data_IF_837724519706
#
_entry.id   IF_837724519706
#
_cell.length_a   1.000
_cell.length_b   1.000
_cell.length_c   1.000
_cell.angle_alpha   90.00
_cell.angle_beta   90.00
_cell.angle_gamma   90.00
#
_symmetry.space_group_name_H-M   'P 1'
#
loop_
_entity.id
_entity.type
_entity.pdbx_description
1 polymer ?
#
# COMPACT_ATOMS: atom_id res chain seq x y z
N UNK A 1 -2.07 39.39 -27.28
CA UNK A 1 -2.29 37.95 -27.16
C UNK A 1 -1.13 37.24 -26.56
N UNK A 2 -1.35 37.09 -24.82
CA UNK A 2 -0.38 36.37 -23.91
C UNK A 2 -0.38 35.14 -24.24
N UNK A 3 0.68 34.44 -24.59
CA UNK A 3 1.18 32.97 -25.37
C UNK A 3 0.91 32.55 -23.61
N UNK A 4 -0.04 31.40 -23.41
CA UNK A 4 -0.11 30.90 -22.74
C UNK A 4 1.36 29.55 -22.30
N UNK A 5 2.09 29.42 -21.96
CA UNK A 5 3.38 28.71 -21.62
C UNK A 5 2.82 27.59 -21.11
N UNK A 6 2.94 26.83 -21.62
CA UNK A 6 2.46 25.39 -21.22
C UNK A 6 3.44 25.04 -19.68
N UNK A 7 2.56 24.77 -19.05
CA UNK A 7 3.46 23.96 -17.52
C UNK A 7 4.31 23.17 -17.85
N UNK A 8 5.32 23.76 -17.46
CA UNK A 8 6.86 22.51 -17.49
C UNK A 8 6.68 21.28 -17.00
N UNK A 9 6.68 20.16 -17.57
CA UNK A 9 6.89 18.76 -16.74
C UNK A 9 7.52 18.70 -15.77
N UNK A 10 6.54 18.28 -14.46
CA UNK A 10 7.81 18.24 -13.26
C UNK A 10 8.68 17.19 -13.23
N UNK A 11 9.52 17.48 -12.61
CA UNK A 11 11.05 16.42 -12.91
C UNK A 11 10.93 15.60 -11.85
N UNK A 12 10.06 15.94 -10.81
CA UNK A 12 10.26 15.33 -9.81
C UNK A 12 9.04 14.79 -9.44
N UNK A 13 8.76 14.12 -8.08
CA UNK A 13 7.49 14.15 -7.74
C UNK A 13 7.36 15.28 -6.30
N UNK A 14 6.19 15.51 -6.42
CA UNK A 14 5.49 16.86 -4.73
C UNK A 14 6.65 16.02 -3.36
N UNK A 15 6.72 16.63 -2.27
CA UNK A 15 7.45 16.26 -1.40
C UNK A 15 6.19 15.37 -0.93
N UNK A 16 4.80 16.06 -0.56
CA UNK A 16 4.20 15.04 -0.15
C UNK A 16 3.91 13.93 -0.86
N UNK A 17 3.83 13.30 -2.48
CA UNK A 17 3.92 12.16 -2.60
C UNK A 17 4.95 11.18 -2.19
N UNK A 18 6.13 11.60 -2.07
CA UNK A 18 6.98 11.39 -1.55
C UNK A 18 7.51 10.72 -0.29
N UNK A 19 6.76 11.93 0.52
CA UNK A 19 6.82 11.49 2.38
C UNK A 19 5.46 10.86 2.12
N UNK A 20 4.27 10.71 1.84
CA UNK A 20 3.02 9.21 1.28
C UNK A 20 3.63 7.88 1.01
N UNK A 21 4.30 7.81 -0.52
CA UNK A 21 5.59 7.30 -0.17
C UNK A 21 6.07 6.19 0.52
N UNK A 22 6.53 6.73 1.01
CA UNK A 22 7.63 6.08 2.09
C UNK A 22 7.05 6.04 3.15
N UNK A 23 6.35 6.11 3.93
CA UNK A 23 5.25 6.30 4.74
C UNK A 23 4.67 4.93 4.57
N UNK A 24 3.68 5.18 3.75
CA UNK A 24 2.89 3.77 3.52
C UNK A 24 3.88 2.49 2.69
N UNK A 25 5.01 2.38 2.19
CA UNK A 25 5.99 1.28 2.38
C UNK A 25 6.38 0.87 3.37
N UNK A 26 6.90 1.97 4.47
CA UNK A 26 7.37 1.37 5.80
C UNK A 26 5.94 0.42 6.67
N UNK A 27 5.30 1.01 6.69
CA UNK A 27 3.70 0.43 7.47
C UNK A 27 3.68 -0.61 6.80
N UNK A 28 3.36 -0.82 5.50
CA UNK A 28 3.30 -2.31 5.27
C UNK A 28 4.21 -3.42 5.18
N UNK A 29 5.75 -3.03 4.57
CA UNK A 29 6.77 -3.65 5.73
C UNK A 29 6.74 -4.22 7.08
N UNK A 30 6.07 -3.48 8.19
CA UNK A 30 5.70 -3.62 8.90
C UNK A 30 4.76 -4.23 9.56
N UNK A 31 3.32 -3.90 8.94
CA UNK A 31 1.98 -4.88 9.24
C UNK A 31 2.07 -6.09 8.40
N UNK A 32 3.21 -6.47 7.43
CA UNK A 32 2.93 -7.49 6.66
C UNK A 32 4.00 -8.29 7.97
N UNK A 33 5.18 -8.17 8.35
CA UNK A 33 6.34 -8.88 9.41
C UNK A 33 5.60 -8.92 10.54
N UNK A 34 4.62 -8.02 11.28
CA UNK A 34 3.85 -8.34 12.23
C UNK A 34 2.44 -9.20 12.14
N UNK A 35 2.17 -9.35 10.85
CA UNK A 35 1.22 -10.22 10.31
C UNK A 35 1.97 -12.05 10.77
N UNK A 36 3.24 -11.93 10.31
CA UNK A 36 3.87 -13.47 10.14
C UNK A 36 3.95 -13.47 11.62
N UNK A 37 3.93 -12.49 12.59
CA UNK A 37 4.70 -12.56 13.72
C UNK A 37 3.51 -13.36 14.86
N UNK A 38 2.32 -12.67 14.78
CA UNK A 38 0.98 -12.41 15.50
C UNK A 38 0.29 -13.80 15.03
N UNK A 39 0.50 -14.16 13.59
CA UNK A 39 -0.20 -15.80 13.68
C UNK A 39 0.92 -17.08 14.19
N UNK A 40 1.97 -17.19 14.50
CA UNK A 40 2.92 -17.58 15.37
C UNK A 40 2.58 -18.09 16.54
N UNK A 41 2.15 -16.86 17.09
CA UNK A 41 2.25 -16.94 18.69
C UNK A 41 1.10 -17.80 18.99
N UNK A 42 1.45 -19.09 19.63
CA UNK A 42 0.66 -20.10 20.10
C UNK A 42 -0.65 -19.96 21.00
N UNK A 43 -1.71 -20.72 20.94
CA UNK A 43 -2.97 -20.39 21.92
C UNK A 43 -3.49 -19.34 21.62
N UNK A 44 -4.13 -18.76 22.32
CA UNK A 44 -5.15 -17.75 22.96
C UNK A 44 -4.74 -16.71 23.84
N UNK A 45 -3.66 -15.83 23.60
CA UNK A 45 -3.67 -15.25 24.69
C UNK A 45 -3.30 -13.25 24.76
N UNK A 46 -3.43 -12.40 25.71
CA UNK A 46 -3.16 -11.87 26.25
C UNK A 46 -2.53 -10.71 24.55
N UNK A 47 -1.43 -11.37 24.85
CA UNK A 47 -0.25 -10.75 23.52
C UNK A 47 -0.55 -10.94 22.45
N UNK A 48 -1.26 -12.42 22.16
CA UNK A 48 -1.54 -12.78 20.61
C UNK A 48 -2.84 -11.56 20.42
N UNK A 49 -3.82 -11.27 21.09
CA UNK A 49 -4.47 -10.61 20.70
C UNK A 49 -4.02 -8.92 20.66
N UNK A 50 -3.19 -8.50 21.52
CA UNK A 50 -2.52 -7.15 21.37
C UNK A 50 -2.18 -6.61 20.08
N UNK A 51 -1.64 -7.89 19.25
CA UNK A 51 -0.68 -7.95 18.21
C UNK A 51 -1.34 -8.01 16.98
N UNK A 52 -2.64 -8.94 17.18
CA UNK A 52 -3.61 -9.02 16.35
C UNK A 52 -4.35 -7.56 16.49
N UNK A 53 -4.55 -6.65 17.35
CA UNK A 53 -4.85 -5.28 17.29
C UNK A 53 -4.37 -4.23 16.93
N UNK A 54 -2.81 -4.47 16.94
CA UNK A 54 -2.05 -3.65 16.31
C UNK A 54 -1.39 -3.61 14.72
N UNK A 55 -2.03 -4.80 14.40
CA UNK A 55 -1.87 -5.22 13.00
C UNK A 55 -3.44 -4.74 12.26
N UNK A 56 -4.81 -4.38 13.06
CA UNK A 56 -5.66 -4.01 12.25
C UNK A 56 -5.15 -2.42 12.05
N UNK A 57 -4.84 -1.93 13.82
CA UNK A 57 -4.89 -0.52 13.38
C UNK A 57 -3.80 -0.08 12.17
N UNK A 58 -2.69 -0.95 12.31
CA UNK A 58 -1.83 -0.14 11.21
C UNK A 58 -2.38 -0.68 9.80
N UNK A 59 -3.60 -1.21 9.54
CA UNK A 59 -4.68 -2.19 8.55
C UNK A 59 -5.56 -0.69 7.82
N UNK A 60 -5.77 -0.22 8.72
CA UNK A 60 -6.80 1.19 8.69
C UNK A 60 -6.19 2.36 8.30
N UNK A 61 -4.54 3.15 9.06
CA UNK A 61 -3.77 3.93 8.90
C UNK A 61 -3.96 3.77 7.79
N UNK A 62 -2.99 2.92 7.31
CA UNK A 62 -2.50 2.18 5.62
C UNK A 62 -4.24 2.36 4.71
N UNK A 63 -5.27 2.02 4.39
CA UNK A 63 -6.22 2.01 3.98
C UNK A 63 -6.26 4.13 3.83
N UNK A 64 -6.45 4.72 5.17
CA UNK A 64 -6.38 6.11 5.07
C UNK A 64 -5.52 6.84 3.80
N UNK A 65 -3.91 6.61 5.05
CA UNK A 65 -3.28 6.89 3.88
C UNK A 65 -2.79 6.97 2.11
N UNK A 66 -3.20 5.74 1.63
CA UNK A 66 -3.78 5.31 0.35
C UNK A 66 -4.86 5.75 -0.34
N UNK A 67 -5.71 6.26 0.54
CA UNK A 67 -7.24 6.79 -0.70
C UNK A 67 -6.56 8.24 -0.55
N UNK A 68 -5.65 8.71 0.65
CA UNK A 68 -4.84 10.35 0.31
C UNK A 68 -4.30 10.37 -0.25
N UNK A 69 -3.48 9.10 -0.77
CA UNK A 69 -1.85 9.26 -2.05
C UNK A 69 -3.09 9.06 -3.40
N UNK A 70 -4.01 8.23 -3.48
CA UNK A 70 -4.55 7.99 -4.39
C UNK A 70 -5.28 9.35 -4.54
N UNK A 71 -6.10 10.30 -4.13
CA UNK A 71 -6.72 11.74 -4.21
C UNK A 71 -5.38 12.18 -4.67
N UNK A 72 -4.37 12.78 -3.67
CA UNK A 72 -3.36 13.31 -4.34
C UNK A 72 -2.47 13.05 -5.81
N UNK A 73 -2.74 11.76 -5.79
CA UNK A 73 -1.97 11.50 -7.59
C UNK A 73 -3.23 11.74 -8.52
N UNK A 74 -4.43 11.89 -8.15
CA UNK A 74 -5.65 12.32 -9.44
C UNK A 74 -5.37 13.62 -9.40
N UNK A 75 -4.89 14.34 -8.46
CA UNK A 75 -4.97 16.04 -8.55
C UNK A 75 -3.67 16.74 -9.01
N UNK A 76 -2.54 15.66 -9.20
CA UNK A 76 -1.37 15.98 -9.48
C UNK A 76 -0.35 15.28 -9.92
N UNK A 77 0.21 16.26 -11.10
CA UNK A 77 0.46 15.26 -12.66
C UNK A 77 2.01 14.60 -12.07
N UNK A 78 1.98 13.54 -12.65
CA UNK A 78 3.23 12.73 -12.04
C UNK A 78 4.49 13.32 -13.25
N UNK A 79 5.65 13.23 -12.70
CA UNK A 79 6.67 12.92 -13.77
C UNK A 79 6.48 12.34 -14.69
N UNK A 80 6.97 12.78 -15.94
CA UNK A 80 7.25 11.88 -17.31
C UNK A 80 7.98 10.57 -16.91
N UNK A 81 7.71 9.58 -17.70
CA UNK A 81 9.00 8.25 -17.47
C UNK A 81 10.12 8.72 -18.24
N UNK A 82 11.46 8.47 -18.06
CA UNK A 82 12.54 9.18 -19.10
C UNK A 82 12.80 8.57 -20.02
N UNK A 83 12.97 8.88 -21.28
CA UNK A 83 13.00 9.38 -22.91
C UNK A 83 13.56 8.29 -23.11
N UNK A 84 13.03 7.27 -24.01
CA UNK A 84 13.83 5.92 -24.80
C UNK A 84 13.06 4.64 -23.83
N UNK A 85 12.29 5.22 -22.55
CA UNK A 85 11.40 3.78 -22.54
C UNK A 85 10.72 2.70 -22.94
N UNK A 86 11.18 2.03 -23.41
CA UNK A 86 10.37 0.75 -24.43
C UNK A 86 8.96 0.41 -23.95
N UNK A 87 8.25 0.40 -24.88
CA UNK A 87 6.55 0.60 -24.72
C UNK A 87 6.18 -0.32 -23.79
N UNK A 88 6.62 -1.65 -23.86
CA UNK A 88 6.04 -2.49 -22.57
C UNK A 88 6.45 -2.85 -21.49
N UNK A 89 7.69 -1.83 -21.02
CA UNK A 89 8.08 -1.35 -20.01
C UNK A 89 7.43 -0.24 -19.07
N UNK A 90 7.06 0.55 -20.00
CA UNK A 90 5.75 1.60 -20.28
C UNK A 90 4.28 0.64 -19.10
N UNK A 91 4.04 0.50 -20.46
CA UNK A 91 2.94 -0.32 -20.14
C UNK A 91 2.52 -1.43 -18.68
N UNK A 92 3.91 -2.01 -18.67
CA UNK A 92 4.37 -2.71 -17.16
C UNK A 92 4.49 -2.16 -15.90
N UNK A 93 5.18 -1.17 -16.19
CA UNK A 93 4.87 0.32 -14.81
C UNK A 93 3.65 1.04 -14.69
N UNK A 94 2.76 1.26 -15.70
CA UNK A 94 1.69 1.17 -15.62
C UNK A 94 0.60 0.05 -14.57
N UNK A 95 0.80 -1.15 -15.42
CA UNK A 95 0.44 -1.93 -14.64
C UNK A 95 0.32 -2.64 -13.24
N UNK A 96 1.75 -2.71 -12.85
CA UNK A 96 2.25 -2.75 -11.45
C UNK A 96 1.76 -1.39 -10.82
N UNK A 97 1.64 -0.49 -11.25
CA UNK A 97 1.19 0.67 -10.01
C UNK A 97 -0.17 0.18 -9.77
N UNK A 98 -0.90 0.24 -11.30
CA UNK A 98 -2.43 0.06 -10.63
C UNK A 98 -2.70 -1.21 -9.84
N UNK A 99 -2.09 -2.16 -10.16
CA UNK A 99 -2.19 -3.24 -9.19
C UNK A 99 -2.20 -2.92 -7.67
N UNK A 100 -0.99 -2.73 -7.27
CA UNK A 100 -0.73 -2.10 -6.24
C UNK A 100 -1.42 -1.02 -5.40
N UNK A 101 -1.98 -0.20 -6.40
CA UNK A 101 -3.35 0.64 -6.01
C UNK A 101 -4.33 -0.33 -5.39
N UNK A 102 -4.98 -0.92 -6.31
CA UNK A 102 -6.06 -1.72 -5.82
C UNK A 102 -6.36 -2.62 -4.64
N UNK A 103 -4.80 -3.09 -4.64
CA UNK A 103 -4.36 -4.35 -3.03
C UNK A 103 -4.10 -3.76 -2.38
N UNK A 104 -3.70 -2.73 -2.34
CA UNK A 104 -3.59 -1.60 -0.71
C UNK A 104 -4.90 -1.30 -0.29
N UNK A 105 -6.01 -1.08 -1.54
CA UNK A 105 -7.46 -0.86 -0.87
C UNK A 105 -7.79 -1.92 -0.60
N UNK A 106 -7.99 -3.10 -1.31
CA UNK A 106 -8.50 -4.32 -1.27
C UNK A 106 -8.30 -5.45 0.00
N UNK A 107 -6.52 -5.36 0.14
CA UNK A 107 -6.46 -5.83 1.32
C UNK A 107 -6.82 -5.35 3.05
N UNK A 108 -6.64 -4.16 3.18
CA UNK A 108 -7.51 -3.77 4.57
C UNK A 108 -8.68 -3.82 4.46
N UNK A 109 -9.72 -3.62 3.53
CA UNK A 109 -10.89 -3.80 3.48
C UNK A 109 -11.09 -5.62 3.11
N UNK A 110 -10.98 -6.56 3.06
CA UNK A 110 -10.94 -7.98 3.86
C UNK A 110 -10.51 -8.12 4.79
N UNK A 111 -9.63 -7.39 5.37
CA UNK A 111 -8.95 -7.57 6.56
C UNK A 111 -10.10 -7.23 7.56
N UNK A 112 -11.11 -6.16 7.61
CA UNK A 112 -11.85 -5.51 7.97
C UNK A 112 -13.39 -6.57 8.10
N UNK A 113 -13.35 -6.53 6.81
CA UNK A 113 -14.70 -7.97 6.08
C UNK A 113 -14.16 -8.91 7.43
N UNK A 114 -13.03 -9.57 7.42
CA UNK A 114 -12.87 -10.92 8.35
C UNK A 114 -13.12 -10.81 9.32
N UNK A 115 -12.63 -9.57 9.80
CA UNK A 115 -12.96 -9.34 11.55
C UNK A 115 -14.49 -8.87 11.77
N UNK A 116 -15.21 -8.25 11.19
CA UNK A 116 -16.49 -8.22 11.23
C UNK A 116 -16.91 -9.64 11.05
N UNK A 117 -17.13 -10.53 9.97
CA UNK A 117 -17.88 -12.09 9.86
C UNK A 117 -16.95 -13.09 11.16
N UNK A 118 -16.04 -12.70 11.92
CA UNK A 118 -15.17 -13.16 13.07
C UNK A 118 -16.30 -12.99 14.27
N UNK A 119 -17.16 -11.80 14.08
CA UNK A 119 -17.61 -11.28 15.22
C UNK A 119 -16.33 -10.27 15.98
N UNK A 120 -14.95 -10.09 15.81
CA UNK A 120 -14.34 -9.77 16.63
C UNK A 120 -13.91 -8.00 16.29
N UNK A 121 -14.36 -6.86 17.10
CA UNK A 121 -14.21 -5.60 16.56
C UNK A 121 -13.23 -5.08 16.70
N UNK A 122 -13.27 -4.17 15.69
CA UNK A 122 -12.03 -3.31 15.28
C UNK A 122 -11.85 -1.91 16.37
N UNK A 123 -11.23 -2.00 17.17
CA UNK A 123 -11.40 -0.86 17.98
C UNK A 123 -9.84 0.16 17.61
N UNK A 124 -9.95 1.14 16.67
CA UNK A 124 -8.72 1.78 16.61
C UNK A 124 -8.05 2.84 17.28
N UNK A 125 -6.77 2.27 17.12
CA UNK A 125 -5.97 2.51 18.66
C UNK A 125 -6.25 2.33 19.75
N UNK A 126 -7.63 1.23 19.95
CA UNK A 126 -8.10 1.13 21.47
C UNK A 126 -8.99 2.69 21.76
N UNK A 127 -9.33 3.35 20.86
CA UNK A 127 -10.13 4.07 21.11
C UNK A 127 -11.26 4.77 20.42
N UNK A 128 -11.56 4.17 19.48
CA UNK A 128 -12.54 4.47 18.36
C UNK A 128 -13.40 3.05 17.99
N UNK A 129 -13.97 2.38 18.50
CA UNK A 129 -14.99 1.59 17.79
C UNK A 129 -15.32 1.97 16.30
N UNK A 130 -14.72 0.97 15.32
CA UNK A 130 -15.29 1.37 14.01
C UNK A 130 -16.10 -0.04 13.90
N UNK A 131 -17.76 0.79 13.07
CA UNK A 131 -18.73 -0.26 13.03
C UNK A 131 -18.71 -1.76 12.17
N UNK A 132 -19.43 -2.51 12.35
CA UNK A 132 -19.40 -3.66 12.08
C UNK A 132 -19.87 -3.73 10.05
N UNK A 133 -19.54 -4.41 9.40
CA UNK A 133 -19.87 -4.08 8.24
C UNK A 133 -21.10 -5.00 7.47
N UNK A 134 -20.68 -6.25 8.45
CA UNK A 134 -21.31 -7.53 7.93
C UNK A 134 -21.77 -8.09 9.31
N UNK A 135 -22.46 -9.05 9.28
CA UNK A 135 -23.16 -10.03 10.53
C UNK A 135 -22.03 -11.09 10.62
N UNK A 136 -22.11 -11.10 11.96
CA UNK A 136 -21.18 -12.79 12.32
C UNK A 136 -21.13 -13.85 11.07
N UNK A 137 -20.68 -14.87 10.37
CA UNK A 137 -20.63 -15.59 9.03
C UNK A 137 -19.40 -16.67 9.49
N UNK A 138 -19.57 -17.90 10.22
CA UNK A 138 -18.62 -18.92 9.51
C UNK A 138 -17.86 -18.73 8.62
N UNK A 139 -18.62 -19.22 7.44
CA UNK A 139 -18.28 -19.13 6.09
C UNK A 139 -17.47 -17.89 5.16
N UNK A 140 -18.40 -17.01 5.53
CA UNK A 140 -17.76 -15.55 5.18
C UNK A 140 -16.17 -14.83 5.75
N UNK A 141 -16.06 -15.35 7.29
CA UNK A 141 -14.94 -15.62 7.98
C UNK A 141 -13.97 -16.30 7.59
N UNK A 142 -14.41 -17.39 7.16
CA UNK A 142 -12.95 -18.08 6.26
C UNK A 142 -12.58 -18.00 5.09
N UNK A 143 -13.62 -17.40 4.10
CA UNK A 143 -13.39 -17.12 3.59
C UNK A 143 -12.58 -15.68 2.77
N UNK A 144 -13.12 -14.93 4.02
CA UNK A 144 -12.30 -13.15 3.89
C UNK A 144 -10.46 -13.45 4.79
N UNK A 145 -10.85 -14.38 5.60
CA UNK A 145 -9.12 -14.68 5.83
C UNK A 145 -8.22 -15.21 4.87
N UNK A 146 -8.73 -15.97 3.95
CA UNK A 146 -8.46 -16.73 3.18
C UNK A 146 -7.65 -15.85 2.13
N UNK A 147 -8.60 -14.91 1.30
CA UNK A 147 -8.75 -13.88 0.28
C UNK A 147 -7.77 -12.76 1.04
N UNK A 148 -7.80 -12.46 2.38
CA UNK A 148 -6.48 -11.18 3.06
C UNK A 148 -5.26 -11.99 3.11
N UNK A 149 -5.49 -13.20 3.42
CA UNK A 149 -3.78 -13.68 3.11
C UNK A 149 -3.05 -13.69 1.96
N UNK A 150 -4.21 -14.52 0.80
CA UNK A 150 -3.63 -14.69 -0.21
C UNK A 150 -3.38 -13.47 -1.26
N UNK A 151 -4.13 -12.53 -0.85
CA UNK A 151 -3.82 -10.81 -1.39
C UNK A 151 -2.74 -10.22 -1.20
N UNK A 152 -2.27 -10.63 0.26
CA UNK A 152 -1.02 -10.21 0.92
C UNK A 152 0.24 -10.57 0.61
N UNK A 153 0.35 -11.92 -0.40
CA UNK A 153 1.02 -12.64 -0.75
C UNK A 153 1.41 -12.36 -2.20
N UNK A 154 0.28 -11.67 -2.72
CA UNK A 154 0.07 -11.60 -4.22
C UNK A 154 0.76 -9.94 -3.96
N UNK A 155 0.24 -9.08 -3.06
CA UNK A 155 0.92 -7.88 -2.94
C UNK A 155 2.67 -7.98 -2.37
N UNK A 156 3.33 -8.73 -1.59
CA UNK A 156 4.57 -8.98 -1.46
C UNK A 156 5.52 -9.56 -2.94
N UNK A 157 5.10 -10.10 -3.82
CA UNK A 157 5.46 -10.73 -4.56
C UNK A 157 5.51 -9.53 -6.05
N UNK A 158 4.27 -8.58 -5.80
CA UNK A 158 4.78 -7.23 -6.61
C UNK A 158 5.19 -5.90 -6.08
N UNK A 159 5.46 -6.25 -4.61
CA UNK A 159 6.10 -5.04 -3.70
C UNK A 159 7.67 -5.04 -4.43
N UNK A 160 8.22 -6.57 -4.36
CA UNK A 160 9.25 -7.76 -4.68
C UNK A 160 10.05 -6.90 -5.92
N UNK A 161 8.60 -7.04 -6.94
CA UNK A 161 8.98 -7.28 -8.31
C UNK A 161 9.53 -5.33 -8.45
N UNK A 162 8.45 -4.62 -8.01
CA UNK A 162 8.38 -3.15 -8.15
C UNK A 162 9.81 -2.49 -7.34
N UNK A 163 10.62 -3.15 -6.41
CA UNK A 163 11.60 -2.85 -5.63
C UNK A 163 12.90 -3.32 -6.47
N UNK A 164 12.79 -4.80 -7.04
CA UNK A 164 13.73 -4.90 -8.03
C UNK A 164 13.95 -4.19 -9.68
N UNK A 165 12.57 -3.87 -10.05
CA UNK A 165 12.49 -3.04 -11.20
C UNK A 165 13.30 -1.57 -10.52
N UNK A 166 12.94 -0.87 -9.55
CA UNK A 166 13.25 0.39 -9.19
C UNK A 166 15.15 0.34 -8.81
N UNK A 167 15.41 -0.92 -8.62
CA UNK A 167 17.17 -1.32 -8.07
C UNK A 167 17.71 -1.30 -9.41
N UNK A 168 16.66 -2.46 -10.74
CA UNK A 168 17.44 -2.33 -12.32
C UNK A 168 17.45 -1.39 -12.88
N UNK A 169 16.45 -0.05 -12.60
CA UNK A 169 16.61 1.29 -13.17
C UNK A 169 17.69 2.30 -12.65
N UNK A 170 17.97 1.80 -11.39
CA UNK A 170 19.12 2.72 -10.19
C UNK A 170 20.68 2.34 -10.66
N UNK A 171 20.56 0.95 -10.96
CA UNK A 171 21.92 0.37 -10.88
C UNK A 171 22.43 -0.11 -12.29
N UNK A 172 21.61 -0.87 -12.88
CA UNK A 172 21.79 -1.27 -14.41
C UNK A 172 21.89 0.33 -15.67
N UNK A 173 20.23 0.72 -15.75
CA UNK A 173 20.04 1.50 -16.46
C UNK A 173 20.13 2.97 -16.01
N UNK A 174 20.73 3.30 -14.78
CA UNK A 174 21.47 4.21 -14.90
C UNK A 174 20.45 5.83 -14.90
N UNK A 175 19.23 5.48 -14.97
CA UNK A 175 18.74 6.45 -16.01
C UNK A 175 17.84 7.59 -14.92
N UNK A 176 18.34 7.62 -13.52
CA UNK A 176 17.99 8.68 -12.54
C UNK A 176 16.36 8.36 -12.15
N UNK A 177 15.58 7.18 -12.37
CA UNK A 177 14.22 7.45 -12.02
C UNK A 177 14.15 7.02 -10.61
N UNK A 178 14.92 6.52 -9.74
CA UNK A 178 14.91 6.56 -8.49
C UNK A 178 14.98 7.58 -7.47
N UNK A 179 15.87 8.72 -7.97
CA UNK A 179 16.11 9.89 -7.53
C UNK A 179 15.18 10.71 -7.47
N UNK A 180 13.71 10.58 -7.81
CA UNK A 180 12.75 10.95 -7.91
C UNK A 180 11.60 10.96 -7.11
N UNK A 181 11.57 10.15 -6.20
CA UNK A 181 10.87 9.58 -5.13
C UNK A 181 12.06 9.22 -4.00
N UNK A 182 13.05 9.57 -3.67
CA UNK A 182 14.42 9.86 -3.00
C UNK A 182 13.90 11.28 -1.90
N UNK A 183 13.95 11.42 -0.62
CA UNK A 183 13.13 12.54 0.74
C UNK A 183 14.51 14.09 0.15
N UNK A 184 15.76 13.24 -0.32
CA UNK A 184 16.72 14.27 -0.13
C UNK A 184 17.75 14.22 -1.36
N UNK A 185 17.32 13.74 -2.92
CA UNK A 185 17.95 13.72 -3.72
C UNK A 185 17.64 15.31 -4.72
N UNK A 186 18.36 15.95 -4.49
CA UNK A 186 18.37 17.46 -5.41
C UNK A 186 18.25 17.38 -6.96
#
# INVERSE_FOLDING_TARGET
MASKSLPATPVSYTQTAIALHWLIALLIVCAFALGWVMTDIPGFTPTKLKYFSWHKWMGVTIFALVVIRVLWRATHVPPALPGGTPAWQRAASHGVHILLYLLMIVIPVTGYLYSSAANIPVVYLGIVPLPRLIDPDPVLKETFKTLHVSLNYILLALVSLHVVAALKHQLLDRDGLLSRMLPFAK
#
